data_IF_355189273246
#
_entry.id   IF_355189273246
#
_cell.length_a   1.000
_cell.length_b   1.000
_cell.length_c   1.000
_cell.angle_alpha   90.00
_cell.angle_beta   90.00
_cell.angle_gamma   90.00
#
_symmetry.space_group_name_H-M   'P 1'
#
loop_
_entity.id
_entity.type
_entity.pdbx_description
1 polymer ?
#
# COMPACT_ATOMS: atom_id res chain seq x y z
N UNK A 1 40.41 -33.34 6.20
CA UNK A 1 40.49 -32.90 4.77
C UNK A 1 39.78 -32.58 3.55
N UNK A 2 39.05 -31.29 3.45
CA UNK A 2 38.56 -31.04 2.03
C UNK A 2 36.78 -31.48 2.44
N UNK A 3 35.74 -30.75 2.14
CA UNK A 3 35.44 -29.57 1.38
C UNK A 3 34.84 -30.24 0.30
N UNK A 4 33.63 -29.77 -0.07
CA UNK A 4 32.45 -29.81 -1.36
C UNK A 4 31.39 -29.31 -0.59
N UNK A 5 31.69 -27.22 -0.83
CA UNK A 5 30.49 -26.48 -0.72
C UNK A 5 29.16 -26.61 -1.99
N UNK A 6 28.29 -27.20 -1.43
CA UNK A 6 27.06 -26.73 -2.56
C UNK A 6 26.42 -26.01 -2.18
N UNK A 7 26.28 -24.42 -2.66
CA UNK A 7 25.47 -23.36 -2.30
C UNK A 7 24.24 -23.80 -2.93
N UNK A 8 23.03 -23.92 -2.52
CA UNK A 8 21.54 -24.21 -3.21
C UNK A 8 21.64 -22.83 -3.44
N UNK A 9 21.52 -22.43 -4.97
CA UNK A 9 20.84 -21.46 -5.50
C UNK A 9 19.75 -21.27 -5.15
N UNK A 10 19.36 -19.71 -4.76
CA UNK A 10 18.28 -19.37 -4.63
C UNK A 10 16.70 -19.57 -6.16
N UNK A 11 16.35 -20.39 -5.88
CA UNK A 11 15.40 -20.35 -7.30
C UNK A 11 14.10 -19.61 -6.24
N UNK A 12 14.12 -18.52 -7.12
CA UNK A 12 12.82 -17.17 -7.02
C UNK A 12 12.35 -17.85 -8.18
N UNK A 13 10.66 -18.28 -7.98
CA UNK A 13 9.94 -18.66 -8.64
C UNK A 13 9.50 -17.23 -9.45
N UNK A 14 10.37 -16.54 -10.08
CA UNK A 14 9.86 -15.12 -11.05
C UNK A 14 8.78 -15.53 -12.16
N UNK A 15 7.36 -15.21 -11.33
CA UNK A 15 6.34 -15.65 -12.05
C UNK A 15 5.81 -13.74 -13.09
N UNK A 16 6.08 -14.82 -14.15
CA UNK A 16 5.67 -13.36 -14.95
C UNK A 16 4.71 -11.93 -14.98
N UNK A 17 5.77 -11.19 -15.17
CA UNK A 17 4.80 -9.42 -15.14
C UNK A 17 4.11 -9.50 -16.85
N UNK A 18 3.02 -9.01 -16.57
CA UNK A 18 2.24 -8.70 -17.56
C UNK A 18 1.24 -7.81 -17.12
N UNK A 19 1.67 -6.41 -18.18
CA UNK A 19 0.18 -5.69 -18.60
C UNK A 19 0.38 -4.61 -17.14
N UNK A 20 1.43 -3.46 -17.42
CA UNK A 20 0.96 -1.88 -18.03
C UNK A 20 -0.41 -0.71 -17.13
N UNK A 21 -0.04 0.26 -16.67
CA UNK A 21 -0.62 1.42 -16.88
C UNK A 21 0.52 2.80 -16.72
N UNK A 22 0.82 3.65 -18.08
CA UNK A 22 1.62 4.88 -17.76
C UNK A 22 1.74 5.60 -16.49
N UNK A 23 2.73 5.97 -16.63
CA UNK A 23 3.04 7.28 -15.74
C UNK A 23 2.93 8.43 -16.42
N UNK A 24 1.37 9.22 -15.98
CA UNK A 24 1.48 10.30 -16.22
C UNK A 24 2.12 11.38 -15.31
N UNK A 25 3.47 11.48 -15.74
CA UNK A 25 4.65 12.71 -15.12
C UNK A 25 3.99 13.80 -15.35
N UNK A 26 3.21 14.70 -14.44
CA UNK A 26 2.98 15.81 -14.35
C UNK A 26 4.44 16.98 -13.90
N UNK A 27 5.22 17.23 -14.96
CA UNK A 27 5.72 18.51 -14.70
C UNK A 27 5.06 19.56 -14.84
N UNK A 28 4.69 20.70 -13.82
CA UNK A 28 4.76 21.64 -14.20
C UNK A 28 4.90 22.32 -12.23
N UNK A 29 6.24 22.67 -12.14
CA UNK A 29 6.88 23.26 -10.72
C UNK A 29 7.69 24.44 -11.02
N UNK A 30 7.47 25.20 -12.27
CA UNK A 30 8.78 25.93 -13.17
C UNK A 30 8.22 27.16 -13.41
N UNK A 31 7.24 27.85 -12.29
CA UNK A 31 6.74 29.28 -12.90
C UNK A 31 5.96 30.41 -11.91
N UNK A 32 6.50 30.18 -10.68
CA UNK A 32 5.87 31.12 -9.75
C UNK A 32 6.97 31.82 -8.74
N UNK A 33 8.01 31.71 -8.96
CA UNK A 33 8.97 32.58 -8.03
C UNK A 33 9.44 33.81 -8.69
N UNK A 34 9.04 34.89 -8.40
CA UNK A 34 9.74 36.14 -8.74
C UNK A 34 9.61 37.10 -10.02
N UNK A 35 8.87 38.20 -10.02
CA UNK A 35 9.83 39.49 -9.65
C UNK A 35 8.42 40.54 -8.94
N UNK A 36 9.43 40.65 -7.37
CA UNK A 36 8.76 41.81 -6.48
C UNK A 36 9.09 42.95 -7.66
N UNK A 37 8.41 44.21 -8.21
CA UNK A 37 8.88 45.90 -8.26
C UNK A 37 8.27 46.46 -7.59
N UNK A 38 8.69 47.49 -7.23
CA UNK A 38 8.39 48.70 -6.13
C UNK A 38 6.85 49.68 -6.89
N UNK A 39 6.70 49.91 -5.73
CA UNK A 39 5.25 51.12 -5.48
C UNK A 39 5.18 52.17 -6.91
N UNK A 40 4.34 52.26 -6.96
CA UNK A 40 3.90 53.65 -7.72
C UNK A 40 2.18 53.95 -7.16
N UNK A 41 1.84 54.72 -6.60
CA UNK A 41 0.42 55.60 -6.75
C UNK A 41 -0.02 56.50 -7.69
N UNK A 42 -1.72 56.38 -7.52
CA UNK A 42 -2.83 57.25 -7.37
C UNK A 42 -4.12 56.48 -8.52
N UNK A 43 -4.86 57.10 -8.23
CA UNK A 43 -5.60 58.12 -6.74
C UNK A 43 -7.15 57.41 -6.68
N UNK A 44 -8.22 58.16 -5.89
CA UNK A 44 -9.19 57.68 -5.02
C UNK A 44 -10.34 57.53 -6.28
N UNK A 45 -10.78 56.26 -6.16
CA UNK A 45 -12.01 55.92 -6.83
C UNK A 45 -13.22 55.85 -6.07
N UNK A 46 -14.54 56.04 -6.54
CA UNK A 46 -15.75 56.84 -6.37
C UNK A 46 -16.41 55.21 -6.03
N UNK A 47 -17.09 55.25 -4.80
CA UNK A 47 -17.75 54.09 -4.09
C UNK A 47 -18.55 53.84 -5.75
N UNK A 48 -18.68 53.31 -6.55
CA UNK A 48 -19.89 53.05 -7.63
C UNK A 48 -20.56 51.72 -6.26
N UNK A 49 -21.71 51.95 -6.12
CA UNK A 49 -22.47 50.53 -5.25
C UNK A 49 -22.91 49.33 -6.84
N UNK A 50 -22.16 48.79 -6.58
CA UNK A 50 -22.34 47.33 -7.17
C UNK A 50 -23.93 46.53 -7.05
N UNK A 51 -24.49 46.07 -7.79
CA UNK A 51 -25.70 45.57 -7.91
C UNK A 51 -25.09 44.42 -8.14
N UNK A 52 -25.46 43.93 -6.19
CA UNK A 52 -24.86 42.19 -6.45
C UNK A 52 -25.74 41.29 -7.69
N UNK A 53 -25.39 40.55 -8.17
CA UNK A 53 -26.33 39.43 -8.71
C UNK A 53 -26.35 38.47 -7.86
N UNK A 54 -27.81 38.00 -7.75
CA UNK A 54 -28.14 36.70 -6.44
C UNK A 54 -27.55 35.90 -6.96
N UNK A 55 -26.39 35.76 -5.88
CA UNK A 55 -25.85 34.62 -5.43
C UNK A 55 -26.59 33.03 -5.47
N UNK A 56 -26.94 32.29 -6.61
CA UNK A 56 -27.44 31.32 -7.32
C UNK A 56 -26.66 30.29 -5.93
N UNK A 57 -27.59 30.03 -4.27
CA UNK A 57 -27.07 28.79 -3.80
C UNK A 57 -26.85 27.68 -4.42
N UNK A 58 -26.44 27.69 -5.56
CA UNK A 58 -25.67 26.30 -5.38
C UNK A 58 -25.45 25.13 -4.74
N UNK A 59 -25.98 23.93 -4.44
CA UNK A 59 -26.49 23.04 -3.66
C UNK A 59 -25.20 22.32 -3.39
N UNK A 60 -24.14 22.36 -2.25
CA UNK A 60 -23.00 21.55 -2.27
C UNK A 60 -23.15 20.40 -3.00
N UNK A 61 -22.49 19.88 -4.27
CA UNK A 61 -22.68 18.56 -4.54
C UNK A 61 -22.19 17.68 -3.37
N UNK A 62 -23.17 16.83 -2.89
CA UNK A 62 -22.42 15.69 -1.91
C UNK A 62 -21.81 14.95 -2.54
N UNK A 63 -20.24 15.09 -1.76
CA UNK A 63 -19.50 14.14 -2.93
C UNK A 63 -19.75 12.93 -1.89
N UNK A 64 -19.85 11.79 -2.63
CA UNK A 64 -20.59 10.60 -2.40
C UNK A 64 -19.16 9.89 -1.63
N UNK A 65 -19.10 9.27 -1.14
CA UNK A 65 -17.76 8.62 0.01
C UNK A 65 -17.57 7.25 -0.73
N UNK A 66 -16.49 6.79 -1.61
CA UNK A 66 -16.04 5.89 -1.77
C UNK A 66 -16.47 4.64 -0.79
N UNK A 67 -17.08 3.49 -1.53
CA UNK A 67 -16.99 2.42 -0.43
C UNK A 67 -15.84 1.81 0.15
N UNK A 68 -15.74 1.74 1.26
CA UNK A 68 -14.81 1.40 1.67
C UNK A 68 -14.50 -0.33 1.57
N UNK A 69 -13.00 -0.35 1.49
CA UNK A 69 -12.60 -1.97 1.22
C UNK A 69 -12.56 -2.90 2.57
N UNK A 70 -13.57 -3.72 2.93
CA UNK A 70 -13.09 -4.33 4.24
C UNK A 70 -12.19 -5.81 3.86
N UNK A 71 -11.16 -5.38 4.41
CA UNK A 71 -10.29 -6.99 4.44
C UNK A 71 -9.94 -7.70 5.89
N UNK A 72 -11.02 -7.23 6.46
CA UNK A 72 -10.81 -7.96 7.97
C UNK A 72 -11.58 -9.27 8.10
N UNK A 73 -10.35 -9.80 9.20
CA UNK A 73 -11.15 -11.65 9.35
C UNK A 73 -9.31 -12.47 8.97
N UNK A 74 -10.30 -13.57 8.45
CA UNK A 74 -8.83 -14.51 8.64
C UNK A 74 -8.50 -14.80 7.04
N UNK A 75 -7.33 -15.14 6.72
CA UNK A 75 -6.84 -15.10 4.89
C UNK A 75 -5.88 -16.23 5.49
N UNK A 76 -5.88 -17.09 4.02
CA UNK A 76 -5.50 -18.00 3.60
C UNK A 76 -4.37 -18.08 2.26
N UNK A 77 -3.21 -18.31 2.29
CA UNK A 77 -2.44 -18.78 0.82
C UNK A 77 -2.95 -19.87 -0.15
N UNK A 78 -3.50 -20.33 -0.78
CA UNK A 78 -4.23 -21.35 -1.63
C UNK A 78 -3.11 -22.07 -2.30
N UNK A 79 -1.75 -21.02 -2.89
CA UNK A 79 -0.52 -21.77 -3.33
C UNK A 79 0.36 -22.31 -2.36
N UNK A 80 0.43 -21.94 -1.17
CA UNK A 80 1.18 -22.26 -0.24
C UNK A 80 0.37 -22.33 0.78
N UNK A 81 -0.57 -23.63 1.08
CA UNK A 81 -1.33 -24.05 2.06
C UNK A 81 -0.46 -24.05 3.67
N UNK A 82 1.12 -24.42 3.25
CA UNK A 82 1.24 -24.93 4.54
C UNK A 82 2.34 -23.55 5.12
N UNK A 83 1.73 -22.21 4.54
CA UNK A 83 2.07 -21.14 4.49
C UNK A 83 0.91 -20.87 5.93
N UNK A 84 -0.14 -21.50 6.02
CA UNK A 84 -0.86 -21.29 7.07
C UNK A 84 -1.80 -20.21 7.24
N UNK A 85 -2.08 -19.18 8.08
CA UNK A 85 -3.02 -17.99 8.04
C UNK A 85 -2.59 -16.56 8.35
N UNK A 86 -3.52 -15.76 7.91
CA UNK A 86 -3.53 -14.60 8.54
C UNK A 86 -4.54 -13.84 9.31
N UNK A 87 -4.73 -13.23 10.79
CA UNK A 87 -5.83 -12.29 10.53
C UNK A 87 -5.43 -10.96 10.73
N UNK A 88 -6.69 -10.46 10.00
CA UNK A 88 -6.51 -8.79 10.04
C UNK A 88 -7.59 -8.30 10.55
N UNK A 89 -7.72 -7.17 11.32
CA UNK A 89 -7.87 -6.10 12.03
C UNK A 89 -8.03 -4.87 11.60
N UNK A 90 -9.05 -4.19 10.73
CA UNK A 90 -8.72 -3.09 9.86
C UNK A 90 -9.79 -1.87 10.39
N UNK A 91 -9.38 -1.05 10.50
CA UNK A 91 -10.22 0.63 10.91
C UNK A 91 -9.78 1.35 9.92
N UNK A 92 -10.97 1.49 9.01
CA UNK A 92 -11.05 2.52 7.84
C UNK A 92 -10.00 2.16 6.86
N UNK A 93 -8.82 3.13 6.83
CA UNK A 93 -7.90 3.08 6.09
C UNK A 93 -6.17 2.20 6.64
N UNK A 94 -6.50 2.13 7.85
CA UNK A 94 -5.52 1.48 8.60
C UNK A 94 -5.74 0.00 8.98
N UNK A 95 -5.08 -0.94 8.95
CA UNK A 95 -5.06 -2.28 9.45
C UNK A 95 -3.80 -2.95 10.76
N UNK A 96 -3.89 -3.96 11.17
CA UNK A 96 -2.81 -4.20 11.70
C UNK A 96 -3.40 -5.94 11.61
N UNK A 97 -2.61 -7.16 11.57
CA UNK A 97 -2.49 -8.14 11.27
C UNK A 97 -1.89 -9.33 12.36
N UNK A 98 -2.15 -10.58 12.18
CA UNK A 98 -1.13 -11.35 13.02
C UNK A 98 -0.94 -12.53 11.71
N UNK A 99 0.28 -13.49 11.28
CA UNK A 99 0.25 -14.53 10.86
C UNK A 99 0.70 -15.46 11.02
N UNK A 100 0.85 -16.84 11.15
CA UNK A 100 1.51 -18.03 11.17
C UNK A 100 1.60 -18.64 9.86
N UNK A 101 2.39 -19.90 10.04
CA UNK A 101 2.80 -20.72 9.07
C UNK A 101 4.03 -21.93 9.19
N UNK A 102 4.32 -22.44 7.90
CA UNK A 102 5.59 -23.53 8.38
C UNK A 102 5.57 -22.65 6.58
N UNK A 103 7.30 -22.34 6.82
CA UNK A 103 7.92 -22.44 5.33
C UNK A 103 8.03 -24.06 4.93
N UNK A 104 8.53 -23.90 3.50
CA UNK A 104 8.87 -25.18 2.51
C UNK A 104 10.42 -26.09 3.09
N UNK A 105 10.77 -25.50 4.10
CA UNK A 105 11.91 -26.62 4.90
C UNK A 105 11.32 -26.49 6.51
N UNK A 106 10.00 -26.49 6.65
CA UNK A 106 9.84 -27.25 7.34
C UNK A 106 9.50 -26.01 9.19
N UNK A 107 10.25 -25.12 8.82
CA UNK A 107 10.39 -24.12 9.65
C UNK A 107 9.01 -23.50 10.27
N UNK A 108 8.33 -23.67 11.48
CA UNK A 108 6.95 -22.93 11.43
C UNK A 108 7.84 -21.24 12.06
N UNK A 109 6.38 -20.52 11.65
CA UNK A 109 6.80 -18.95 11.89
C UNK A 109 5.43 -18.43 12.34
N UNK A 110 5.50 -17.23 13.55
CA UNK A 110 5.03 -16.02 13.31
C UNK A 110 5.23 -15.09 13.07
N UNK A 111 4.34 -13.99 12.32
CA UNK A 111 4.10 -12.86 11.71
C UNK A 111 3.26 -11.74 12.29
N UNK A 112 3.93 -10.67 12.71
CA UNK A 112 3.10 -10.00 12.80
C UNK A 112 3.25 -7.86 12.11
N UNK A 113 2.22 -7.29 11.84
CA UNK A 113 2.32 -5.77 11.10
C UNK A 113 1.28 -5.13 11.20
N UNK A 114 1.46 -3.97 10.63
CA UNK A 114 0.50 -2.88 10.45
C UNK A 114 0.63 -2.20 9.27
N UNK A 115 -0.53 -1.29 8.57
CA UNK A 115 -0.34 -1.12 7.69
C UNK A 115 -1.55 -0.36 7.12
N UNK A 116 -1.49 0.54 5.68
CA UNK A 116 -3.17 0.92 5.00
C UNK A 116 -3.15 0.47 4.26
N UNK A 117 -4.73 0.70 3.65
CA UNK A 117 -5.16 0.33 2.13
C UNK A 117 -5.95 1.40 1.76
N UNK A 118 -5.27 2.13 0.87
CA UNK A 118 -6.30 3.46 0.10
C UNK A 118 -6.24 2.92 -1.14
N UNK A 119 -7.34 3.26 -1.71
CA UNK A 119 -7.92 2.98 -2.91
C UNK A 119 -7.45 1.76 -3.33
N UNK A 120 -7.60 0.46 -3.03
CA UNK A 120 -7.14 -0.86 -3.19
C UNK A 120 -5.77 -1.30 -3.40
N UNK A 121 -4.82 0.26 -2.94
CA UNK A 121 -3.02 -0.21 -2.70
C UNK A 121 -2.74 -0.55 -1.48
N UNK A 122 -2.25 -1.62 -1.03
CA UNK A 122 -2.07 -1.76 0.14
C UNK A 122 -0.55 -1.71 0.49
N UNK A 123 -0.07 -1.37 2.01
CA UNK A 123 0.76 -0.71 2.36
C UNK A 123 1.51 -1.46 3.43
N UNK A 124 2.36 -2.43 3.94
CA UNK A 124 2.50 -2.87 4.90
C UNK A 124 3.89 -2.94 5.44
N UNK A 125 4.22 -3.01 6.69
CA UNK A 125 5.39 -3.34 7.55
C UNK A 125 4.93 -4.11 8.51
N UNK A 126 5.81 -5.55 8.45
CA UNK A 126 6.14 -6.56 9.68
C UNK A 126 7.55 -7.22 10.09
N UNK A 127 7.30 -7.54 11.14
CA UNK A 127 7.75 -8.70 11.55
C UNK A 127 7.71 -10.20 11.92
N UNK A 128 9.08 -10.88 11.37
CA UNK A 128 8.51 -12.45 11.66
C UNK A 128 9.54 -12.89 12.54
N UNK A 129 9.02 -13.77 13.26
CA UNK A 129 9.86 -14.72 14.07
C UNK A 129 10.15 -16.75 13.96
N UNK A 130 10.92 -16.70 13.78
CA UNK A 130 11.10 -18.30 13.61
C UNK A 130 11.43 -19.62 14.36
N UNK A 131 11.13 -20.40 14.14
CA UNK A 131 11.06 -21.35 15.40
C UNK A 131 12.78 -21.45 15.75
N UNK A 132 13.27 -21.39 14.80
CA UNK A 132 14.88 -21.75 14.62
C UNK A 132 15.39 -20.16 15.60
N UNK A 133 14.69 -19.52 16.15
CA UNK A 133 15.32 -17.85 16.65
C UNK A 133 15.50 -16.94 15.63
N UNK A 134 15.13 -17.40 14.08
CA UNK A 134 15.74 -15.70 13.13
C UNK A 134 14.61 -15.05 13.65
N UNK A 135 15.15 -13.57 13.17
CA UNK A 135 13.73 -13.00 13.60
C UNK A 135 14.40 -11.60 11.45
N UNK A 136 13.16 -12.12 11.15
CA UNK A 136 13.09 -11.08 9.95
C UNK A 136 12.40 -9.88 10.22
N UNK A 137 12.31 -8.78 9.18
CA UNK A 137 11.72 -7.60 8.68
C UNK A 137 11.56 -7.34 7.70
N UNK A 138 9.71 -6.82 7.38
CA UNK A 138 9.85 -6.71 5.66
C UNK A 138 8.86 -5.72 5.76
N UNK A 139 8.93 -4.76 3.96
CA UNK A 139 7.73 -3.90 4.02
C UNK A 139 7.49 -4.45 2.33
N UNK A 140 5.90 -4.39 2.40
CA UNK A 140 4.87 -5.12 1.30
C UNK A 140 4.05 -3.81 0.81
N UNK A 141 4.18 -3.81 -0.74
CA UNK A 141 3.34 -2.78 -1.39
C UNK A 141 2.43 -3.84 -2.55
N UNK A 142 1.31 -3.92 -2.14
CA UNK A 142 0.18 -4.72 -2.85
C UNK A 142 -1.07 -4.24 -3.29
N UNK A 143 -2.12 -5.17 -3.88
CA UNK A 143 -3.35 -4.69 -4.18
C UNK A 143 -4.85 -5.48 -3.72
N UNK A 144 -5.84 -4.39 -3.84
CA UNK A 144 -6.93 -5.60 -2.65
C UNK A 144 -7.80 -5.72 -4.09
N UNK A 145 -8.57 -6.88 -4.57
CA UNK A 145 -9.49 -6.93 -5.15
C UNK A 145 -10.99 -6.08 -4.51
N UNK A 146 -11.86 -5.07 -5.37
CA UNK A 146 -12.85 -4.24 -5.07
C UNK A 146 -13.72 -4.40 -4.16
N UNK A 147 -13.83 -6.12 -3.97
CA UNK A 147 -14.95 -6.60 -2.72
C UNK A 147 -14.10 -7.18 -1.54
N UNK A 148 -12.43 -6.88 -1.81
CA UNK A 148 -12.32 -7.24 -0.24
C UNK A 148 -11.62 -8.83 0.15
N UNK A 149 -11.77 -9.63 -1.30
CA UNK A 149 -11.70 -11.23 -1.26
C UNK A 149 -10.21 -11.19 -1.39
N UNK A 150 -9.52 -10.89 -2.05
CA UNK A 150 -8.06 -11.55 -2.55
C UNK A 150 -7.56 -10.26 -2.32
N UNK A 151 -6.13 -10.54 -1.99
CA UNK A 151 -4.57 -9.71 -1.75
C UNK A 151 -3.45 -9.99 -2.21
N UNK A 152 -3.06 -9.53 -3.16
CA UNK A 152 -1.66 -9.49 -3.55
C UNK A 152 -1.09 -8.71 -3.50
N UNK A 153 0.39 -8.89 -2.69
CA UNK A 153 1.20 -8.00 -2.62
C UNK A 153 2.92 -8.84 -2.60
N UNK A 154 3.82 -7.57 -3.11
CA UNK A 154 5.11 -7.77 -2.96
C UNK A 154 5.99 -7.46 -2.02
N UNK A 155 6.41 -8.49 -1.62
CA UNK A 155 7.46 -8.08 -0.09
C UNK A 155 9.05 -8.27 -0.34
N UNK A 156 9.24 -7.45 0.24
CA UNK A 156 11.05 -7.09 1.01
C UNK A 156 11.18 -7.90 1.71
N UNK A 157 12.45 -8.77 2.14
CA UNK A 157 12.57 -9.12 3.84
C UNK A 157 13.94 -9.71 3.91
N UNK A 158 14.39 -9.24 4.80
CA UNK A 158 15.54 -9.16 5.49
C UNK A 158 16.37 -10.47 5.55
N UNK A 159 15.49 -11.27 5.24
CA UNK A 159 16.26 -13.18 5.49
C UNK A 159 15.41 -13.42 3.91
N UNK A 160 14.44 -13.50 3.67
CA UNK A 160 14.23 -14.19 2.66
C UNK A 160 14.12 -13.65 1.06
N UNK A 161 14.23 -12.44 1.15
CA UNK A 161 14.75 -11.66 0.05
C UNK A 161 13.26 -10.85 -0.62
N UNK A 162 12.95 -10.52 -1.68
CA UNK A 162 11.90 -10.07 -2.57
C UNK A 162 11.32 -11.67 -2.86
N UNK A 163 10.09 -11.31 -2.22
CA UNK A 163 8.87 -12.33 -2.81
C UNK A 163 7.43 -11.92 -2.98
N UNK A 164 6.97 -12.85 -3.21
CA UNK A 164 4.75 -12.34 -3.84
C UNK A 164 4.19 -13.07 -2.73
N UNK A 165 3.14 -12.42 -1.51
CA UNK A 165 2.45 -13.14 -1.01
C UNK A 165 0.73 -12.94 -1.97
N UNK A 166 0.16 -13.85 -1.30
CA UNK A 166 -1.49 -13.72 -1.84
C UNK A 166 -2.49 -13.94 -0.91
N UNK A 167 -3.58 -13.86 -0.62
CA UNK A 167 -4.17 -14.40 -0.05
C UNK A 167 -5.54 -14.53 -0.09
N UNK A 168 -6.40 -15.30 -0.12
CA UNK A 168 -8.14 -14.91 -0.24
C UNK A 168 -8.40 -15.09 0.98
N UNK A 169 -9.56 -14.65 1.26
CA UNK A 169 -10.34 -14.59 2.38
C UNK A 169 -11.37 -15.98 2.73
N UNK A 170 -11.13 -16.73 4.14
CA UNK A 170 -11.98 -17.18 4.37
C UNK A 170 -13.84 -16.78 4.23
#
# INVERSE_FOLDING_TARGET
MAESNQNPAIAAAIIGVIGSISVAIITNWDKLTGQQKTAESPPTQQIATAIYPPIDKTKPAVVESLPVIDISGDWYNPAAPTAGGTHIDQQSDSFEFQGWGILAQGIGYTSKGSGNLINQTLTYDYTAQYQNGWVSKGNCTGTVTPNGAKITATCTDTIMGTYVSAGVRQ
#
